data_IF_443975585536
#
_entry.id   IF_443975585536
#
_cell.length_a   1.000
_cell.length_b   1.000
_cell.length_c   1.000
_cell.angle_alpha   90.00
_cell.angle_beta   90.00
_cell.angle_gamma   90.00
#
_symmetry.space_group_name_H-M   'P 1'
#
loop_
_entity.id
_entity.type
_entity.pdbx_description
1 polymer ?
2 non-polymer ?
3 water ?
#
# COMPACT_ATOMS: atom_id res chain seq x y z
N UNK A 56 -6.76 -16.84 3.15
CA UNK A 56 -8.20 -16.73 3.17
C UNK A 56 -8.83 -17.13 1.85
N UNK A 57 -10.17 -17.01 1.76
CA UNK A 57 -10.86 -17.45 0.55
C UNK A 57 -10.82 -16.47 -0.61
N UNK A 58 -10.27 -15.26 -0.41
CA UNK A 58 -10.23 -14.26 -1.46
C UNK A 58 -8.95 -14.37 -2.26
N UNK A 59 -9.07 -14.26 -3.57
CA UNK A 59 -7.90 -14.28 -4.44
C UNK A 59 -7.14 -12.97 -4.28
N UNK A 60 -5.82 -13.07 -4.15
CA UNK A 60 -4.97 -11.92 -3.89
C UNK A 60 -4.03 -11.67 -5.07
N UNK A 61 -3.35 -10.53 -5.02
CA UNK A 61 -2.31 -10.22 -6.00
C UNK A 61 -1.21 -11.26 -5.92
N UNK A 62 -0.87 -11.70 -4.71
CA UNK A 62 0.15 -12.74 -4.56
C UNK A 62 -0.27 -14.03 -5.24
N UNK A 63 -1.55 -14.40 -5.11
CA UNK A 63 -2.06 -15.58 -5.81
C UNK A 63 -1.94 -15.40 -7.32
N UNK A 64 -2.32 -14.21 -7.81
CA UNK A 64 -2.24 -13.92 -9.24
C UNK A 64 -0.80 -14.08 -9.75
N UNK A 65 0.17 -13.58 -8.99
CA UNK A 65 1.58 -13.70 -9.38
C UNK A 65 2.00 -15.16 -9.38
N UNK A 66 1.62 -15.89 -8.33
CA UNK A 66 2.03 -17.29 -8.19
C UNK A 66 1.48 -18.14 -9.33
N UNK A 67 0.26 -17.84 -9.79
CA UNK A 67 -0.45 -18.70 -10.71
C UNK A 67 -0.16 -18.40 -12.17
N UNK A 68 0.72 -17.45 -12.46
CA UNK A 68 1.01 -17.05 -13.83
C UNK A 68 2.52 -16.95 -14.02
N UNK A 69 2.92 -16.81 -15.29
CA UNK A 69 4.34 -16.66 -15.63
C UNK A 69 4.74 -15.20 -15.38
N UNK A 70 4.78 -14.86 -14.10
CA UNK A 70 5.06 -13.51 -13.65
C UNK A 70 6.23 -13.56 -12.68
N UNK A 71 7.26 -12.78 -12.95
CA UNK A 71 8.39 -12.63 -12.05
C UNK A 71 8.19 -11.38 -11.21
N UNK A 72 8.35 -11.52 -9.90
CA UNK A 72 8.24 -10.40 -8.97
C UNK A 72 9.59 -10.17 -8.31
N UNK A 73 10.06 -8.93 -8.36
CA UNK A 73 11.33 -8.54 -7.76
C UNK A 73 11.10 -7.32 -6.87
N UNK A 74 11.67 -7.28 -5.67
CA UNK A 74 11.53 -6.08 -4.85
C UNK A 74 12.28 -4.92 -5.45
N UNK A 75 11.75 -3.72 -5.27
CA UNK A 75 12.34 -2.50 -5.80
C UNK A 75 12.68 -1.58 -4.65
N UNK A 76 13.83 -0.91 -4.75
CA UNK A 76 14.27 0.03 -3.72
C UNK A 76 14.58 1.37 -4.37
N UNK A 77 14.55 2.41 -3.54
CA UNK A 77 14.84 3.76 -4.03
C UNK A 77 16.17 3.78 -4.77
N UNK A 78 16.17 4.37 -5.96
CA UNK A 78 17.37 4.52 -6.74
C UNK A 78 17.69 3.34 -7.65
N UNK A 79 16.87 2.30 -7.67
CA UNK A 79 17.15 1.16 -8.52
C UNK A 79 17.07 1.58 -9.99
N UNK A 80 18.04 1.22 -10.81
CA UNK A 80 17.91 1.48 -12.25
C UNK A 80 16.63 0.88 -12.82
N UNK A 81 15.98 1.62 -13.70
CA UNK A 81 14.78 1.16 -14.37
C UNK A 81 13.50 1.33 -13.59
N UNK A 82 13.55 1.89 -12.37
CA UNK A 82 12.37 1.96 -11.53
C UNK A 82 11.79 3.37 -11.52
N UNK A 83 10.49 3.51 -11.25
CA UNK A 83 9.89 4.85 -11.20
C UNK A 83 10.36 5.61 -9.97
N UNK A 84 10.31 6.94 -10.08
CA UNK A 84 10.60 7.82 -8.95
C UNK A 84 9.27 8.18 -8.31
N UNK A 85 9.12 7.83 -7.04
CA UNK A 85 7.86 8.02 -6.32
C UNK A 85 8.15 8.97 -5.16
N UNK A 86 7.58 10.18 -5.25
CA UNK A 86 7.80 11.22 -4.24
C UNK A 86 6.58 11.21 -3.31
N UNK A 87 6.69 10.48 -2.21
CA UNK A 87 5.67 10.49 -1.17
C UNK A 87 5.92 11.66 -0.21
N UNK A 88 4.88 12.37 0.21
CA UNK A 88 5.07 13.45 1.17
C UNK A 88 5.18 12.90 2.59
N UNK A 89 5.80 13.71 3.45
CA UNK A 89 5.84 13.43 4.88
C UNK A 89 4.92 14.43 5.56
N UNK A 90 3.69 14.03 5.92
CA UNK A 90 2.76 14.99 6.54
C UNK A 90 3.33 15.55 7.83
N UNK A 91 2.78 16.70 8.23
CA UNK A 91 3.20 17.31 9.49
C UNK A 91 2.90 16.38 10.65
N UNK A 92 3.81 16.37 11.62
CA UNK A 92 3.77 15.51 12.81
C UNK A 92 4.08 14.05 12.50
N UNK A 93 4.41 13.71 11.25
CA UNK A 93 4.90 12.39 10.89
C UNK A 93 6.39 12.49 10.59
N UNK A 94 7.09 11.38 10.76
CA UNK A 94 8.52 11.32 10.45
C UNK A 94 8.77 10.22 9.43
N UNK A 95 9.80 10.44 8.60
CA UNK A 95 10.13 9.51 7.54
C UNK A 95 10.79 8.26 8.11
N UNK A 96 10.36 7.09 7.60
CA UNK A 96 10.99 5.82 7.95
C UNK A 96 11.90 5.39 6.82
N UNK A 97 13.16 5.06 7.07
CA UNK A 97 14.02 4.57 6.00
C UNK A 97 13.59 3.18 5.56
N UNK A 98 14.11 2.77 4.40
CA UNK A 98 13.86 1.41 3.93
C UNK A 98 14.44 0.41 4.93
N UNK A 99 13.65 -0.57 5.30
CA UNK A 99 14.07 -1.58 6.26
C UNK A 99 13.23 -2.83 6.05
N UNK A 100 13.52 -3.87 6.83
CA UNK A 100 12.75 -5.09 6.74
C UNK A 100 11.27 -4.83 6.96
N UNK A 101 10.95 -3.93 7.89
CA UNK A 101 9.55 -3.64 8.22
C UNK A 101 8.94 -2.54 7.37
N UNK A 102 9.74 -1.77 6.63
CA UNK A 102 9.25 -0.75 5.70
C UNK A 102 10.05 -0.88 4.42
N UNK A 103 9.69 -1.85 3.57
CA UNK A 103 10.57 -2.19 2.43
C UNK A 103 10.88 -1.02 1.51
N UNK A 104 9.90 -0.17 1.22
CA UNK A 104 10.11 1.03 0.42
C UNK A 104 10.01 2.29 1.26
N UNK A 105 10.39 2.21 2.53
CA UNK A 105 10.22 3.32 3.44
C UNK A 105 8.79 3.45 3.91
N UNK A 106 8.54 4.55 4.60
CA UNK A 106 7.22 4.82 5.14
C UNK A 106 7.24 6.05 6.01
N UNK A 107 6.16 6.21 6.76
CA UNK A 107 6.03 7.31 7.71
C UNK A 107 5.40 6.77 8.99
N UNK A 108 5.80 7.34 10.11
CA UNK A 108 5.25 7.00 11.42
C UNK A 108 4.83 8.29 12.11
N UNK A 109 3.72 8.23 12.85
CA UNK A 109 3.21 9.39 13.56
C UNK A 109 4.03 9.63 14.82
N UNK A 110 4.42 10.90 15.04
CA UNK A 110 5.35 11.25 16.10
C UNK A 110 4.67 11.56 17.43
N UNK A 111 3.34 11.49 17.50
CA UNK A 111 2.61 11.74 18.74
C UNK A 111 1.60 10.62 18.99
N UNK A 112 2.08 9.38 19.06
CA UNK A 112 1.17 8.24 19.25
C UNK A 112 0.69 8.14 20.68
N UNK A 113 -0.54 7.65 20.83
CA UNK A 113 -1.07 7.37 22.16
C UNK A 113 -0.28 6.25 22.83
N UNK A 114 0.24 5.31 22.05
CA UNK A 114 1.08 4.22 22.56
C UNK A 114 2.35 4.19 21.73
N UNK A 115 3.48 4.67 22.26
CA UNK A 115 4.71 4.69 21.45
C UNK A 115 5.15 3.31 21.00
N UNK A 116 4.67 2.24 21.63
CA UNK A 116 4.95 0.89 21.18
C UNK A 116 4.00 0.43 20.08
N UNK A 117 3.03 1.26 19.69
CA UNK A 117 2.07 0.90 18.64
C UNK A 117 1.58 2.16 17.95
N UNK A 118 2.48 2.88 17.27
CA UNK A 118 2.11 4.15 16.66
C UNK A 118 1.43 3.96 15.32
N UNK A 119 0.59 4.90 14.90
CA UNK A 119 0.07 4.84 13.52
C UNK A 119 1.21 4.91 12.52
N UNK A 120 1.11 4.08 11.48
CA UNK A 120 2.15 4.01 10.46
C UNK A 120 1.52 3.82 9.09
N UNK A 121 2.21 4.34 8.08
CA UNK A 121 1.92 4.05 6.68
C UNK A 121 3.22 3.60 6.04
N UNK A 122 3.25 2.36 5.58
CA UNK A 122 4.46 1.72 5.07
C UNK A 122 4.27 1.47 3.59
N UNK A 123 5.35 1.66 2.82
CA UNK A 123 5.31 1.50 1.38
C UNK A 123 6.10 0.26 0.97
N UNK A 124 5.60 -0.41 -0.08
CA UNK A 124 6.29 -1.53 -0.71
C UNK A 124 6.20 -1.30 -2.21
N UNK A 125 7.30 -1.52 -2.92
CA UNK A 125 7.32 -1.40 -4.37
C UNK A 125 7.88 -2.68 -4.95
N UNK A 126 7.13 -3.27 -5.88
CA UNK A 126 7.51 -4.49 -6.55
C UNK A 126 7.52 -4.27 -8.06
N UNK A 127 8.36 -5.02 -8.74
CA UNK A 127 8.48 -4.98 -10.19
C UNK A 127 7.98 -6.32 -10.71
N UNK A 128 6.97 -6.28 -11.56
CA UNK A 128 6.37 -7.48 -12.14
C UNK A 128 6.69 -7.50 -13.63
N UNK A 129 7.24 -8.61 -14.11
CA UNK A 129 7.51 -8.80 -15.52
C UNK A 129 6.93 -10.14 -15.96
N UNK A 130 6.73 -10.26 -17.27
CA UNK A 130 6.21 -11.48 -17.84
C UNK A 130 4.77 -11.34 -18.29
N UNK A 131 3.95 -12.34 -17.97
CA UNK A 131 2.56 -12.39 -18.43
C UNK A 131 1.68 -11.64 -17.42
N UNK A 132 1.88 -10.34 -17.36
CA UNK A 132 1.28 -9.48 -16.35
C UNK A 132 0.29 -8.54 -17.03
N UNK A 133 -0.93 -8.51 -16.51
CA UNK A 133 -1.96 -7.57 -16.97
C UNK A 133 -2.18 -6.54 -15.87
N UNK A 134 -1.87 -5.27 -16.08
CA UNK A 134 -2.02 -4.30 -14.98
C UNK A 134 -3.44 -4.21 -14.46
N UNK A 135 -4.43 -4.44 -15.30
CA UNK A 135 -5.82 -4.37 -14.84
C UNK A 135 -6.13 -5.48 -13.85
N UNK A 136 -5.51 -6.66 -13.99
CA UNK A 136 -5.78 -7.74 -13.06
C UNK A 136 -5.16 -7.46 -11.70
N UNK A 137 -4.05 -6.73 -11.64
CA UNK A 137 -3.48 -6.34 -10.35
C UNK A 137 -4.50 -5.54 -9.56
N UNK A 138 -5.12 -4.56 -10.21
CA UNK A 138 -6.16 -3.76 -9.58
C UNK A 138 -7.35 -4.62 -9.19
N UNK A 139 -7.74 -5.54 -10.08
CA UNK A 139 -8.89 -6.40 -9.80
C UNK A 139 -8.72 -7.18 -8.50
N UNK A 140 -7.52 -7.66 -8.23
CA UNK A 140 -7.28 -8.53 -7.08
C UNK A 140 -6.71 -7.79 -5.87
N UNK A 141 -6.52 -6.48 -5.98
CA UNK A 141 -6.01 -5.70 -4.84
C UNK A 141 -6.80 -5.88 -3.55
N UNK A 142 -8.14 -5.95 -3.55
CA UNK A 142 -8.85 -6.05 -2.26
C UNK A 142 -8.68 -7.39 -1.56
N UNK A 143 -8.16 -8.42 -2.24
CA UNK A 143 -8.15 -9.75 -1.65
C UNK A 143 -7.40 -9.83 -0.34
N UNK A 144 -6.23 -9.16 -0.26
CA UNK A 144 -5.37 -9.30 0.89
C UNK A 144 -6.05 -8.83 2.17
N UNK A 145 -6.55 -7.58 2.17
CA UNK A 145 -7.21 -7.07 3.37
C UNK A 145 -8.44 -7.88 3.71
N UNK A 146 -9.20 -8.31 2.70
CA UNK A 146 -10.42 -9.08 2.97
C UNK A 146 -10.12 -10.41 3.63
N UNK A 147 -8.88 -10.90 3.56
CA UNK A 147 -8.48 -12.13 4.20
C UNK A 147 -7.99 -11.93 5.64
N UNK A 148 -7.89 -10.68 6.09
CA UNK A 148 -7.45 -10.43 7.46
C UNK A 148 -8.47 -10.98 8.46
N UNK A 149 -8.02 -11.47 9.61
CA UNK A 149 -8.95 -12.04 10.60
C UNK A 149 -9.99 -11.01 11.04
N UNK A 150 -11.25 -11.36 10.84
CA UNK A 150 -12.34 -10.48 11.24
C UNK A 150 -12.34 -9.15 10.53
N UNK A 151 -11.82 -9.09 9.31
CA UNK A 151 -11.85 -7.83 8.58
C UNK A 151 -13.31 -7.44 8.30
N UNK A 152 -13.58 -6.15 8.44
CA UNK A 152 -14.90 -5.59 8.15
C UNK A 152 -14.68 -4.25 7.47
N UNK A 153 -15.20 -4.11 6.26
CA UNK A 153 -15.07 -2.89 5.50
C UNK A 153 -16.31 -2.63 4.67
N UNK A 154 -16.30 -1.50 3.99
CA UNK A 154 -17.40 -1.12 3.11
C UNK A 154 -17.10 -1.71 1.73
N UNK A 155 -17.58 -2.92 1.50
CA UNK A 155 -17.41 -3.54 0.21
C UNK A 155 -15.97 -3.90 -0.07
N UNK A 156 -15.59 -3.77 -1.33
CA UNK A 156 -14.25 -4.13 -1.79
C UNK A 156 -13.36 -2.92 -2.00
N UNK A 157 -13.79 -1.75 -1.58
CA UNK A 157 -13.04 -0.53 -1.83
C UNK A 157 -13.50 0.16 -3.10
N UNK A 158 -12.65 1.06 -3.59
CA UNK A 158 -13.00 1.83 -4.77
C UNK A 158 -11.75 2.18 -5.57
N UNK A 159 -11.96 2.44 -6.85
CA UNK A 159 -10.92 2.92 -7.72
C UNK A 159 -10.46 4.30 -7.29
N UNK A 160 -9.19 4.58 -7.59
CA UNK A 160 -8.57 5.85 -7.23
C UNK A 160 -7.44 6.10 -8.22
N UNK A 161 -6.75 7.22 -8.03
CA UNK A 161 -5.56 7.53 -8.78
C UNK A 161 -4.50 8.07 -7.83
N UNK A 162 -3.24 7.94 -8.24
CA UNK A 162 -2.12 8.51 -7.50
C UNK A 162 -1.06 8.90 -8.52
N UNK A 163 -0.62 10.15 -8.47
CA UNK A 163 0.40 10.63 -9.39
C UNK A 163 0.07 10.41 -10.86
N UNK A 164 -1.22 10.35 -11.20
CA UNK A 164 -1.64 10.15 -12.56
C UNK A 164 -1.84 8.70 -12.98
N UNK A 165 -1.56 7.75 -12.10
CA UNK A 165 -1.68 6.33 -12.39
C UNK A 165 -2.91 5.75 -11.69
N UNK A 166 -3.43 4.67 -12.26
CA UNK A 166 -4.62 4.01 -11.73
C UNK A 166 -4.31 3.28 -10.43
N UNK A 167 -5.26 3.32 -9.50
CA UNK A 167 -5.06 2.76 -8.18
C UNK A 167 -6.37 2.16 -7.66
N UNK A 168 -6.24 1.46 -6.55
CA UNK A 168 -7.36 0.89 -5.83
C UNK A 168 -7.10 1.10 -4.35
N UNK A 169 -8.13 1.49 -3.61
CA UNK A 169 -7.98 1.65 -2.18
C UNK A 169 -9.14 0.98 -1.46
N UNK A 170 -8.83 0.27 -0.40
CA UNK A 170 -9.86 -0.19 0.51
C UNK A 170 -9.35 -0.09 1.94
N UNK A 171 -10.28 0.13 2.85
CA UNK A 171 -9.98 0.23 4.25
C UNK A 171 -11.09 -0.38 5.08
N UNK A 172 -10.75 -0.61 6.34
CA UNK A 172 -11.72 -1.14 7.27
C UNK A 172 -11.08 -1.37 8.61
N UNK A 173 -11.68 -2.29 9.37
CA UNK A 173 -11.18 -2.63 10.69
C UNK A 173 -10.97 -4.14 10.77
N UNK A 174 -10.06 -4.53 11.64
CA UNK A 174 -9.85 -5.94 11.96
C UNK A 174 -9.40 -6.03 13.41
N UNK A 175 -9.51 -7.23 13.97
CA UNK A 175 -9.16 -7.47 15.36
C UNK A 175 -7.83 -8.20 15.44
N UNK A 176 -6.92 -7.68 16.25
CA UNK A 176 -5.62 -8.31 16.48
C UNK A 176 -5.33 -8.24 17.96
N UNK A 177 -5.10 -9.41 18.57
CA UNK A 177 -4.82 -9.49 20.00
C UNK A 177 -5.94 -8.88 20.84
N UNK A 178 -7.17 -9.03 20.36
CA UNK A 178 -8.32 -8.50 21.07
C UNK A 178 -8.50 -7.00 20.96
N UNK A 179 -7.86 -6.37 19.98
CA UNK A 179 -7.91 -4.92 19.83
C UNK A 179 -8.32 -4.58 18.41
N UNK A 180 -9.26 -3.66 18.28
CA UNK A 180 -9.72 -3.24 16.97
C UNK A 180 -8.68 -2.32 16.35
N UNK A 181 -8.33 -2.58 15.10
CA UNK A 181 -7.35 -1.79 14.37
C UNK A 181 -7.95 -1.32 13.06
N UNK A 182 -7.61 -0.09 12.67
CA UNK A 182 -7.96 0.42 11.35
C UNK A 182 -6.82 0.09 10.39
N UNK A 183 -7.18 -0.49 9.25
CA UNK A 183 -6.21 -0.89 8.25
C UNK A 183 -6.71 -0.42 6.88
N UNK A 184 -5.77 -0.06 6.02
CA UNK A 184 -6.15 0.31 4.67
C UNK A 184 -4.96 0.07 3.77
N UNK A 185 -5.26 -0.12 2.49
CA UNK A 185 -4.22 -0.39 1.52
C UNK A 185 -4.58 0.29 0.21
N UNK A 186 -3.66 1.11 -0.28
CA UNK A 186 -3.77 1.69 -1.61
C UNK A 186 -2.76 0.99 -2.51
N UNK A 187 -3.25 0.44 -3.61
CA UNK A 187 -2.40 -0.23 -4.59
C UNK A 187 -2.40 0.62 -5.86
N UNK A 188 -1.21 0.96 -6.35
CA UNK A 188 -1.05 1.77 -7.56
C UNK A 188 -0.31 0.94 -8.58
N UNK A 189 -0.84 0.87 -9.79
CA UNK A 189 -0.22 0.11 -10.88
C UNK A 189 0.48 1.10 -11.81
N UNK A 190 1.75 0.85 -12.05
CA UNK A 190 2.62 1.77 -12.78
C UNK A 190 3.27 1.02 -13.91
N UNK A 191 2.63 0.88 -15.07
CA UNK A 191 3.30 0.23 -16.20
C UNK A 191 4.43 1.10 -16.73
N UNK A 192 5.61 0.51 -16.87
CA UNK A 192 6.78 1.29 -17.24
C UNK A 192 7.94 0.37 -17.58
N UNK A 193 8.67 0.73 -18.63
CA UNK A 193 9.98 0.16 -18.94
C UNK A 193 9.95 -1.36 -18.97
N UNK A 194 9.04 -1.91 -19.77
CA UNK A 194 8.93 -3.35 -19.92
C UNK A 194 8.48 -4.09 -18.69
N UNK A 195 7.82 -3.41 -17.75
CA UNK A 195 7.40 -4.05 -16.52
C UNK A 195 6.13 -3.37 -16.03
N UNK A 196 5.53 -3.94 -15.01
CA UNK A 196 4.45 -3.30 -14.27
C UNK A 196 4.94 -3.18 -12.84
N UNK A 197 5.17 -1.96 -12.39
CA UNK A 197 5.53 -1.71 -11.02
C UNK A 197 4.25 -1.57 -10.19
N UNK A 198 4.26 -2.13 -9.00
CA UNK A 198 3.10 -2.12 -8.11
C UNK A 198 3.55 -1.50 -6.79
N UNK A 199 2.98 -0.34 -6.48
CA UNK A 199 3.21 0.33 -5.20
C UNK A 199 2.05 -0.01 -4.29
N UNK A 200 2.36 -0.43 -3.08
CA UNK A 200 1.32 -0.61 -2.07
C UNK A 200 1.66 0.26 -0.86
N UNK A 201 0.65 1.00 -0.41
CA UNK A 201 0.74 1.80 0.81
C UNK A 201 -0.16 1.15 1.85
N UNK A 202 0.43 0.68 2.93
CA UNK A 202 -0.27 -0.09 3.95
C UNK A 202 -0.37 0.77 5.20
N UNK A 203 -1.58 1.19 5.54
CA UNK A 203 -1.81 2.01 6.73
C UNK A 203 -2.36 1.14 7.85
N UNK A 204 -1.89 1.38 9.08
CA UNK A 204 -2.37 0.64 10.23
C UNK A 204 -2.29 1.51 11.47
N UNK A 205 -3.35 1.47 12.27
CA UNK A 205 -3.37 2.17 13.56
C UNK A 205 -4.42 1.54 14.44
N UNK A 206 -4.28 1.78 15.75
CA UNK A 206 -5.34 1.42 16.67
C UNK A 206 -6.60 2.21 16.32
N UNK A 207 -7.76 1.58 16.58
CA UNK A 207 -9.05 2.18 16.22
C UNK A 207 -9.15 3.63 16.66
N UNK A 208 -8.69 3.95 17.88
CA UNK A 208 -8.88 5.29 18.40
C UNK A 208 -8.04 6.34 17.65
N UNK A 209 -7.08 5.91 16.82
CA UNK A 209 -6.27 6.84 16.03
C UNK A 209 -6.61 6.77 14.55
N UNK A 210 -7.84 6.39 14.23
CA UNK A 210 -8.27 6.29 12.84
C UNK A 210 -8.13 7.63 12.12
N UNK A 211 -8.51 8.73 12.77
CA UNK A 211 -8.47 10.02 12.09
C UNK A 211 -7.05 10.43 11.74
N UNK A 212 -6.06 10.03 12.55
CA UNK A 212 -4.67 10.33 12.22
C UNK A 212 -4.29 9.73 10.87
N UNK A 213 -4.70 8.48 10.62
CA UNK A 213 -4.45 7.86 9.32
C UNK A 213 -5.14 8.63 8.20
N UNK A 214 -6.41 8.99 8.41
CA UNK A 214 -7.17 9.63 7.35
C UNK A 214 -6.57 10.98 6.98
N UNK A 215 -6.11 11.74 7.97
CA UNK A 215 -5.46 13.02 7.68
C UNK A 215 -4.22 12.81 6.82
N UNK A 216 -3.38 11.84 7.19
CA UNK A 216 -2.18 11.58 6.42
C UNK A 216 -2.51 11.13 5.00
N UNK A 217 -3.60 10.38 4.84
CA UNK A 217 -3.97 9.89 3.52
C UNK A 217 -4.29 11.02 2.56
N UNK A 218 -4.97 12.06 3.04
CA UNK A 218 -5.29 13.20 2.19
C UNK A 218 -4.01 13.87 1.69
N UNK A 219 -3.03 14.04 2.57
CA UNK A 219 -1.75 14.62 2.16
C UNK A 219 -1.10 13.77 1.07
N UNK A 220 -1.10 12.45 1.27
CA UNK A 220 -0.51 11.55 0.28
C UNK A 220 -1.25 11.63 -1.05
N UNK A 221 -2.58 11.64 -1.00
CA UNK A 221 -3.36 11.64 -2.22
C UNK A 221 -3.12 12.89 -3.05
N UNK A 222 -2.89 14.03 -2.39
CA UNK A 222 -2.83 15.30 -3.10
C UNK A 222 -1.42 15.70 -3.52
N UNK A 223 -0.38 15.19 -2.86
CA UNK A 223 0.98 15.66 -3.09
C UNK A 223 1.90 14.62 -3.72
N UNK A 224 1.50 13.37 -3.81
CA UNK A 224 2.38 12.35 -4.35
C UNK A 224 2.55 12.54 -5.85
N UNK A 225 3.80 12.48 -6.31
CA UNK A 225 4.11 12.46 -7.73
C UNK A 225 4.79 11.13 -8.06
N UNK A 226 4.49 10.61 -9.24
CA UNK A 226 5.07 9.37 -9.73
C UNK A 226 5.55 9.64 -11.14
N UNK A 227 6.84 9.47 -11.38
CA UNK A 227 7.42 9.69 -12.70
C UNK A 227 8.10 8.42 -13.17
N UNK A 228 7.60 7.73 -14.19
CA UNK A 228 8.21 6.48 -14.63
C UNK A 228 9.57 6.69 -15.30
X LIG B 1 -16.08 -0.61 8.63
X LIG B 1 -15.55 -0.98 10.01
X LIG B 1 -15.37 0.28 10.82
X LIG B 1 -14.43 1.21 10.09
X LIG B 1 -15.05 1.54 8.73
X LIG B 1 -14.17 2.57 7.96
X LIG B 1 -17.97 0.05 7.44
X LIG B 1 -19.21 -1.94 7.89
X LIG B 1 -19.47 -3.36 7.39
X LIG B 1 -20.51 -1.17 7.92
X LIG B 1 -20.23 0.24 8.42
X LIG B 1 -19.23 0.89 7.47
X LIG B 1 -12.04 2.60 7.00
X LIG B 1 -11.24 3.85 7.43
X LIG B 1 -9.98 3.72 6.58
X LIG B 1 -9.31 5.09 6.57
X LIG B 1 -7.84 4.66 6.38
X LIG B 1 -7.19 5.67 5.48
X LIG B 1 -5.74 5.15 5.18
X LIG B 1 -5.32 5.81 3.89
X LIG B 1 -5.22 4.80 2.69
X LIG B 1 -3.90 4.00 2.80
X LIG B 1 -2.71 4.93 2.80
X LIG B 1 -2.79 6.05 1.76
X LIG B 1 -17.37 -0.01 8.74
X LIG B 1 -16.48 -1.85 10.67
X LIG B 1 -14.83 -0.05 12.12
X LIG B 1 -14.27 2.40 10.86
X LIG B 1 -15.17 0.31 7.98
X LIG B 1 -12.86 2.07 8.04
X LIG B 1 -18.28 -1.29 7.00
X LIG B 1 -19.92 -3.33 6.03
X LIG B 1 -21.45 -1.81 8.79
X LIG B 1 -21.44 1.00 8.44
X LIG B 1 -18.92 2.20 7.93
X LIG B 1 -16.15 -1.53 8.03
X LIG B 1 -14.59 -1.48 9.90
X LIG B 1 -16.34 0.76 10.97
X LIG B 1 -13.46 0.75 9.95
X LIG B 1 -16.03 1.98 8.88
X LIG B 1 -14.23 3.55 8.44
X LIG B 1 -14.49 2.65 6.93
X LIG B 1 -17.26 0.51 6.75
X LIG B 1 -18.79 -1.98 8.89
X LIG B 1 -20.23 -3.84 8.01
X LIG B 1 -18.54 -3.94 7.44
X LIG B 1 -20.95 -1.13 6.91
X LIG B 1 -19.83 0.20 9.43
X LIG B 1 -19.67 0.95 6.48
X LIG B 1 -12.68 2.87 6.16
X LIG B 1 -11.35 1.82 6.68
X LIG B 1 -11.00 3.82 8.49
X LIG B 1 -11.78 4.78 7.21
X LIG B 1 -10.24 3.42 5.57
X LIG B 1 -9.31 2.97 7.02
X LIG B 1 -9.46 5.62 7.51
X LIG B 1 -9.65 5.71 5.74
X LIG B 1 -7.80 3.67 5.92
X LIG B 1 -7.34 4.64 7.34
X LIG B 1 -7.14 6.64 5.97
X LIG B 1 -7.75 5.76 4.55
X LIG B 1 -5.74 4.06 5.07
X LIG B 1 -5.06 5.43 5.99
X LIG B 1 -4.36 6.29 4.03
X LIG B 1 -6.07 6.57 3.64
X LIG B 1 -5.24 5.35 1.75
X LIG B 1 -6.06 4.10 2.73
X LIG B 1 -3.83 3.32 1.96
X LIG B 1 -3.90 3.42 3.73
X LIG B 1 -1.81 4.34 2.59
X LIG B 1 -2.62 5.38 3.78
X LIG B 1 -3.01 5.63 0.78
X LIG B 1 -1.83 6.59 1.72
X LIG B 1 -3.58 6.75 2.04
X LIG B 1 -17.36 -1.38 10.74
X LIG B 1 -15.46 -0.67 12.59
X LIG B 1 -15.15 2.68 11.23
X LIG B 1 -20.04 -4.26 5.69
X LIG B 1 -21.07 -1.84 9.71
X LIG B 1 -21.83 1.05 7.51
X LIG B 1 -19.76 2.75 7.98
#
# INVERSE_FOLDING_TARGET
MKHFTAAVATVALSLALAGCSFNIKTDSAPTTSPTTTSPTTSTTTTSATTSAQAAGPNYTIADYIRDNHIQETPVHHGDPGSPTIDLPVPDDWRLLPESSRAPYGGIVYTQPADPNDPPTIVAILSKLTGDIDPAKVLQFAPGELKNLPGFQGSGDGSAATLGGFSAWQLGGSYSKNGKLRTVAQKTVVIPSQGAVFVLQLNADALDDETMTLMDAANVIDEQTTITP
L6T C1 C2 C3 C4 C5 C6 CAA CAO CAP CAR CAT CAV CAX CAY CAZ CBA CBB CBC CBD CBE CBF CBG CBH CBI O1 O2 O3 O4 O5 O6 OAN OAQ OAS OAU OAW H1 H21 H31 H41 H5 H62 H61 HAA HAO HAP H63 HAR HAT HAV HAX H64 H65 HAY H66 HAZ H67 HBA H68 HBB HBC H69 H7A HBD HBE H7B H7C HBF H7D HBG HBH H7E H7G HBI H7F H22 H32 H42 HAQ HAS HAU HAW
#
